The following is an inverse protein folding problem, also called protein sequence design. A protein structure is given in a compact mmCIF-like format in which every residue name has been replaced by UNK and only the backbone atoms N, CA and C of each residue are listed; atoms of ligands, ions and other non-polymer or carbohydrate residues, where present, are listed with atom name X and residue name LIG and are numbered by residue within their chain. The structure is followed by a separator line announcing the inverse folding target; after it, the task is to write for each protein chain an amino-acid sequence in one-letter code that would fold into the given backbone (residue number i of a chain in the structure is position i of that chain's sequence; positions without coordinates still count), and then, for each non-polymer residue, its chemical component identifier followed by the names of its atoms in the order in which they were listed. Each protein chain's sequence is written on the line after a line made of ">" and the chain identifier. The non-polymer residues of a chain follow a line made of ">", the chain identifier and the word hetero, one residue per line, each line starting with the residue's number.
data_IF_142860482309
#
_entry.id   IF_142860482309
#
_cell.length_a   1.000
_cell.length_b   1.000
_cell.length_c   1.000
_cell.angle_alpha   90.00
_cell.angle_beta   90.00
_cell.angle_gamma   90.00
#
_symmetry.space_group_name_H-M   'P 1'
#
loop_
_entity.id
_entity.type
_entity.pdbx_description
1 polymer ?
#
# COMPACT_ATOMS: atom_id res chain seq x y z
N UNK A 1 -8.16 55.90 -43.90
CA UNK A 1 -8.78 56.95 -43.16
C UNK A 1 -10.09 56.16 -42.00
N UNK A 2 -9.88 56.31 -40.98
CA UNK A 2 -9.83 56.52 -39.08
C UNK A 2 -10.24 55.05 -39.11
N UNK A 3 -10.07 54.69 -37.95
CA UNK A 3 -11.13 53.91 -36.42
C UNK A 3 -11.65 55.26 -36.11
N UNK A 4 -12.62 54.59 -35.42
CA UNK A 4 -13.20 55.79 -34.52
C UNK A 4 -12.84 55.16 -33.32
N UNK A 5 -12.48 55.77 -32.01
CA UNK A 5 -12.50 55.45 -30.46
C UNK A 5 -13.52 55.75 -29.98
N UNK A 6 -14.09 55.77 -29.35
CA UNK A 6 -14.75 55.82 -27.30
C UNK A 6 -16.09 56.17 -27.84
N UNK A 7 -16.99 55.94 -27.10
CA UNK A 7 -17.46 56.74 -25.87
C UNK A 7 -18.54 56.23 -24.71
N UNK A 8 -17.61 56.35 -23.53
CA UNK A 8 -18.28 55.71 -22.61
C UNK A 8 -20.01 56.18 -22.33
N UNK A 9 -20.46 55.12 -21.56
CA UNK A 9 -22.16 55.58 -21.47
C UNK A 9 -21.54 55.00 -19.63
N UNK A 10 -22.03 55.42 -18.88
CA UNK A 10 -22.09 55.80 -17.31
C UNK A 10 -23.13 55.24 -16.86
N UNK A 11 -23.26 54.73 -16.16
CA UNK A 11 -23.76 54.73 -14.59
C UNK A 11 -25.41 54.02 -14.62
N UNK A 12 -25.80 52.74 -13.90
CA UNK A 12 -26.69 52.40 -13.09
C UNK A 12 -28.05 52.09 -13.50
N UNK A 13 -28.48 51.10 -12.99
CA UNK A 13 -29.63 50.10 -12.32
C UNK A 13 -29.09 49.24 -11.25
N UNK A 14 -29.03 49.81 -9.91
CA UNK A 14 -28.97 49.05 -8.55
C UNK A 14 -30.85 48.54 -8.69
N UNK A 15 -30.76 47.20 -8.14
CA UNK A 15 -31.91 46.67 -7.27
C UNK A 15 -33.03 46.27 -7.55
N UNK A 16 -32.77 44.80 -8.11
CA UNK A 16 -33.77 43.63 -8.17
C UNK A 16 -33.71 42.32 -6.99
N UNK A 17 -33.92 42.52 -5.98
CA UNK A 17 -33.90 41.06 -4.83
C UNK A 17 -34.41 40.23 -4.97
N UNK A 18 -33.57 39.06 -5.53
CA UNK A 18 -34.32 37.67 -4.71
C UNK A 18 -35.17 36.93 -5.18
N UNK A 19 -34.96 35.90 -6.20
CA UNK A 19 -35.11 34.96 -6.28
C UNK A 19 -34.43 33.41 -5.78
N UNK A 20 -34.34 32.42 -4.70
CA UNK A 20 -33.70 31.77 -4.24
C UNK A 20 -33.61 30.83 -5.06
N UNK A 21 -32.11 29.97 -5.84
CA UNK A 21 -32.16 28.78 -5.80
C UNK A 21 -30.92 28.17 -4.43
N UNK A 22 -32.03 27.49 -4.05
CA UNK A 22 -30.94 26.58 -3.37
C UNK A 22 -29.55 26.17 -3.58
N UNK A 23 -28.66 26.71 -3.08
CA UNK A 23 -27.37 25.94 -3.08
C UNK A 23 -27.53 24.72 -1.41
N UNK A 24 -27.59 24.13 -2.24
CA UNK A 24 -27.49 22.69 -0.99
C UNK A 24 -26.48 22.90 -0.83
N UNK A 25 -25.67 22.72 0.95
CA UNK A 25 -24.08 22.04 1.11
C UNK A 25 -24.61 21.02 0.61
N UNK A 26 -24.16 20.08 -0.20
CA UNK A 26 -23.80 18.13 -0.80
C UNK A 26 -22.78 18.58 -0.50
N UNK A 27 -22.11 18.31 1.03
CA UNK A 27 -20.52 17.00 1.36
C UNK A 27 -20.47 17.28 2.83
N UNK A 28 -20.70 15.85 3.32
CA UNK A 28 -19.40 15.44 3.75
C UNK A 28 -19.79 13.56 3.13
N UNK A 29 -20.67 13.42 3.00
CA UNK A 29 -20.59 11.51 2.82
C UNK A 29 -19.38 11.04 1.36
N UNK A 30 -19.36 12.04 0.83
CA UNK A 30 -18.18 11.35 -0.41
C UNK A 30 -16.60 11.53 0.03
N UNK A 31 -16.61 12.79 1.48
CA UNK A 31 -14.92 12.90 1.58
C UNK A 31 -15.18 11.98 2.72
N UNK A 32 -15.77 11.83 3.69
CA UNK A 32 -15.70 10.06 4.63
C UNK A 32 -15.42 8.90 3.69
N UNK A 33 -16.30 8.73 2.50
CA UNK A 33 -16.21 7.41 1.81
C UNK A 33 -14.70 7.27 1.43
N UNK A 34 -14.18 8.51 0.74
CA UNK A 34 -12.83 8.91 -0.02
C UNK A 34 -11.81 8.23 0.93
N UNK A 35 -12.05 8.68 2.09
CA UNK A 35 -11.24 8.61 3.06
C UNK A 35 -10.42 7.21 3.72
N UNK A 36 -12.19 6.36 3.92
CA UNK A 36 -12.17 4.95 4.15
C UNK A 36 -11.32 3.75 3.46
N UNK A 37 -11.52 4.41 1.48
CA UNK A 37 -11.31 3.35 0.92
C UNK A 37 -9.45 4.05 0.72
N UNK A 38 -9.42 4.83 1.36
CA UNK A 38 -7.95 5.28 1.32
C UNK A 38 -6.80 4.57 2.13
N UNK A 39 -7.50 4.69 3.08
CA UNK A 39 -7.42 3.83 4.55
C UNK A 39 -7.27 2.60 4.42
N UNK A 40 -8.36 1.56 3.60
CA UNK A 40 -8.08 0.18 3.14
C UNK A 40 -7.47 -0.21 2.18
N UNK A 41 -7.25 0.48 0.85
CA UNK A 41 -6.04 0.53 0.16
C UNK A 41 -4.93 0.64 0.81
N UNK A 42 -4.33 1.61 1.87
CA UNK A 42 -3.14 1.74 2.34
C UNK A 42 -2.45 0.10 3.46
N UNK A 43 -3.83 -0.13 4.54
CA UNK A 43 -3.58 -1.45 4.80
C UNK A 43 -3.50 -2.52 3.79
N UNK A 44 -4.10 -2.50 2.74
CA UNK A 44 -4.04 -3.47 1.94
C UNK A 44 -2.34 -3.47 1.14
N UNK A 45 -2.25 -2.24 0.78
CA UNK A 45 -0.45 -2.26 0.30
C UNK A 45 0.37 -2.80 1.26
N UNK A 46 0.33 -2.30 2.48
CA UNK A 46 0.79 -2.59 3.86
C UNK A 46 0.76 -4.09 3.90
N UNK A 47 0.08 -5.03 4.03
CA UNK A 47 0.31 -6.59 3.89
C UNK A 47 0.70 -7.08 3.03
N UNK A 48 0.25 -6.69 1.45
CA UNK A 48 0.96 -7.19 0.42
C UNK A 48 2.84 -6.89 0.64
N UNK A 49 3.14 -5.56 1.04
CA UNK A 49 4.46 -5.35 1.60
C UNK A 49 5.09 -6.40 2.19
N UNK A 50 4.14 -6.11 3.36
CA UNK A 50 4.84 -7.56 4.40
C UNK A 50 4.98 -9.34 3.53
N UNK A 51 3.97 -9.19 2.97
CA UNK A 51 3.97 -10.70 2.68
C UNK A 51 4.97 -10.93 1.44
N UNK A 52 5.26 -10.55 0.49
CA UNK A 52 6.62 -9.89 0.03
C UNK A 52 7.68 -10.24 0.47
N UNK A 53 7.78 -8.95 1.84
CA UNK A 53 8.67 -9.08 1.96
C UNK A 53 8.98 -10.50 3.02
N UNK A 54 7.84 -11.12 3.46
CA UNK A 54 8.84 -12.99 3.99
C UNK A 54 8.28 -13.35 3.02
N UNK A 55 8.13 -13.27 2.38
CA UNK A 55 8.52 -14.36 1.03
C UNK A 55 9.85 -14.91 0.89
N UNK A 56 10.66 -13.26 0.26
CA UNK A 56 11.82 -13.44 -0.21
C UNK A 56 12.49 -13.72 1.37
N UNK A 57 12.50 -13.40 2.35
CA UNK A 57 13.20 -14.51 3.43
C UNK A 57 13.34 -15.75 3.54
N UNK A 58 11.84 -16.27 3.14
CA UNK A 58 11.99 -17.56 3.05
C UNK A 58 12.01 -18.53 2.39
N UNK A 59 12.72 -17.86 0.72
CA UNK A 59 13.96 -18.19 0.07
C UNK A 59 15.13 -18.16 0.28
N UNK A 60 15.62 -17.21 1.50
CA UNK A 60 17.23 -16.92 1.56
C UNK A 60 17.48 -17.74 3.25
N UNK A 61 16.68 -17.57 4.21
CA UNK A 61 16.74 -17.84 5.60
C UNK A 61 16.79 -19.33 5.61
N UNK A 62 17.27 -20.30 6.83
CA UNK A 62 16.94 -21.27 7.01
C UNK A 62 15.57 -21.57 7.80
N UNK A 63 14.71 -22.53 7.49
CA UNK A 63 13.31 -22.79 8.52
C UNK A 63 13.98 -23.02 10.18
N UNK A 64 14.88 -23.73 10.38
CA UNK A 64 15.66 -23.59 11.88
C UNK A 64 16.04 -22.31 12.43
N UNK A 65 16.11 -21.55 13.06
CA UNK A 65 17.16 -20.27 13.72
C UNK A 65 16.95 -19.37 12.73
N UNK A 66 15.57 -19.35 11.81
CA UNK A 66 15.58 -17.80 10.85
C UNK A 66 15.97 -16.68 11.36
N UNK A 67 14.89 -16.47 12.93
CA UNK A 67 15.48 -14.87 12.82
C UNK A 67 16.52 -14.56 13.52
N UNK A 68 17.20 -15.42 14.32
CA UNK A 68 18.95 -15.62 14.60
C UNK A 68 19.71 -15.43 13.27
N UNK A 69 19.49 -16.41 12.46
CA UNK A 69 19.94 -15.78 11.07
C UNK A 69 19.87 -14.39 10.36
N UNK A 70 18.43 -13.85 10.35
CA UNK A 70 18.21 -12.61 10.15
C UNK A 70 19.00 -11.21 10.72
N UNK A 71 18.88 -11.28 12.15
CA UNK A 71 19.33 -11.03 13.35
C UNK A 71 21.10 -11.05 12.80
N UNK A 72 21.87 -11.73 12.52
CA UNK A 72 23.44 -12.30 12.42
C UNK A 72 23.98 -11.24 11.17
N UNK A 73 22.88 -11.49 10.12
CA UNK A 73 23.26 -10.91 8.88
C UNK A 73 22.72 -9.88 8.60
N UNK A 74 21.63 -9.28 9.42
CA UNK A 74 21.14 -7.95 8.85
C UNK A 74 21.42 -6.81 10.37
N UNK A 75 21.74 -7.02 11.35
CA UNK A 75 21.66 -6.45 12.51
C UNK A 75 20.63 -5.90 13.46
N UNK A 76 19.74 -6.33 12.60
CA UNK A 76 17.83 -6.22 13.09
C UNK A 76 17.51 -7.09 13.92
N UNK A 77 17.40 -6.67 15.22
CA UNK A 77 16.61 -7.90 16.47
C UNK A 77 16.08 -8.94 16.04
N UNK A 78 16.32 -10.07 16.27
CA UNK A 78 15.64 -11.57 16.01
C UNK A 78 14.06 -11.61 16.59
N UNK A 79 14.05 -10.59 17.55
CA UNK A 79 12.17 -10.32 17.64
C UNK A 79 11.92 -9.41 16.56
N UNK A 80 12.11 -8.47 16.32
CA UNK A 80 11.78 -7.78 15.38
C UNK A 80 11.22 -8.68 14.10
N UNK A 81 12.08 -8.95 13.23
CA UNK A 81 11.70 -9.96 12.54
C UNK A 81 10.45 -11.61 13.01
N UNK A 82 10.36 -11.79 13.77
CA UNK A 82 9.23 -12.81 15.06
C UNK A 82 8.14 -12.22 14.76
N UNK A 83 8.25 -10.81 14.97
CA UNK A 83 6.89 -9.80 14.90
C UNK A 83 6.24 -9.30 13.83
N UNK A 84 7.04 -9.09 12.93
CA UNK A 84 6.92 -9.33 11.49
C UNK A 84 6.58 -10.51 10.58
N UNK A 85 7.08 -11.35 10.84
CA UNK A 85 6.39 -12.49 10.50
C UNK A 85 4.66 -13.10 11.24
N UNK A 86 4.76 -12.97 12.41
CA UNK A 86 3.51 -12.88 13.02
C UNK A 86 2.43 -11.96 12.62
N UNK A 87 2.57 -10.76 12.12
CA UNK A 87 1.65 -9.97 11.75
C UNK A 87 1.44 -8.97 12.87
N UNK A 88 2.21 -8.82 13.98
CA UNK A 88 2.52 -7.91 15.14
C UNK A 88 3.12 -6.79 14.86
N UNK A 89 4.40 -6.95 13.50
CA UNK A 89 4.40 -5.38 13.13
C UNK A 89 4.67 -5.27 11.90
N UNK A 90 4.29 -4.01 11.22
CA UNK A 90 4.46 -3.46 9.57
C UNK A 90 5.72 -3.59 9.25
N UNK A 91 6.51 -4.19 7.96
CA UNK A 91 7.67 -3.79 7.26
C UNK A 91 8.13 -2.25 7.36
N UNK A 92 9.22 -2.45 8.54
CA UNK A 92 10.03 -1.21 8.86
C UNK A 92 10.93 -0.29 7.52
N UNK A 93 11.70 0.48 7.34
CA UNK A 93 11.99 0.60 5.99
C UNK A 93 13.70 0.06 6.15
N UNK A 94 14.06 0.16 7.36
CA UNK A 94 15.12 -0.71 7.72
C UNK A 94 14.85 -2.06 7.43
N UNK A 95 14.18 -2.96 7.84
CA UNK A 95 14.07 -3.99 7.06
C UNK A 95 13.63 -4.59 5.74
N UNK A 96 13.44 -3.40 4.86
CA UNK A 96 12.69 -3.28 3.45
C UNK A 96 14.60 -2.94 2.92
N UNK A 97 15.02 -2.37 3.43
CA UNK A 97 16.97 -2.14 2.91
C UNK A 97 17.84 -3.20 3.08
N UNK A 98 17.31 -3.73 4.54
CA UNK A 98 18.20 -4.76 4.87
C UNK A 98 17.69 -6.36 3.90
N UNK A 99 17.21 -6.25 3.31
CA UNK A 99 16.49 -7.48 2.82
C UNK A 99 17.01 -7.11 1.42
N UNK A 100 16.41 -6.03 0.60
CA UNK A 100 16.88 -5.58 -1.03
C UNK A 100 18.78 -5.34 -0.89
N UNK A 101 19.24 -4.95 0.06
CA UNK A 101 20.76 -5.02 -0.27
C UNK A 101 21.30 -6.32 -0.44
N UNK A 102 20.52 -7.08 -0.36
CA UNK A 102 21.23 -8.90 -0.35
C UNK A 102 20.00 -9.50 -1.52
N UNK A 103 18.94 -9.00 -1.51
CA UNK A 103 18.17 -9.76 -3.06
C UNK A 103 18.05 -8.50 -3.58
N UNK A 104 19.17 -8.10 -4.29
CA UNK A 104 18.84 -6.75 -5.24
C UNK A 104 18.24 -7.23 -6.27
N UNK A 105 18.31 -8.28 -7.14
CA UNK A 105 17.51 -8.94 -8.27
C UNK A 105 15.90 -8.73 -7.47
N UNK A 106 15.49 -8.74 -6.60
CA UNK A 106 14.35 -8.91 -6.19
C UNK A 106 13.64 -7.12 -5.59
N UNK A 107 14.44 -6.01 -5.55
CA UNK A 107 14.51 -4.94 -4.24
C UNK A 107 12.86 -4.45 -4.96
N UNK A 108 13.26 -4.45 -6.42
CA UNK A 108 11.88 -3.48 -6.93
C UNK A 108 10.46 -4.05 -6.81
N UNK A 109 10.57 -5.76 -7.24
CA UNK A 109 9.52 -6.08 -7.26
C UNK A 109 9.05 -6.34 -5.75
N UNK A 110 9.65 -6.40 -4.48
CA UNK A 110 9.27 -6.28 -2.93
C UNK A 110 9.05 -4.67 -2.66
N UNK A 111 8.93 -3.84 -3.34
CA UNK A 111 8.49 -2.53 -3.27
C UNK A 111 7.39 -2.51 -3.92
N UNK A 112 7.33 -2.24 -5.42
CA UNK A 112 6.27 -2.20 -6.07
C UNK A 112 5.19 -2.77 -7.14
N UNK A 113 5.76 -4.48 -6.00
CA UNK A 113 4.77 -5.54 -6.73
C UNK A 113 4.12 -5.66 -7.92
N UNK A 114 4.79 -5.01 -8.92
CA UNK A 114 4.73 -5.11 -10.13
C UNK A 114 5.45 -6.60 -10.74
N UNK A 115 4.32 -7.24 -11.47
CA UNK A 115 4.98 -8.01 -12.57
C UNK A 115 6.33 -7.89 -13.38
N UNK A 116 6.27 -8.68 -14.08
CA UNK A 116 7.92 -8.45 -14.79
C UNK A 116 7.69 -7.10 -15.78
N UNK A 117 7.78 -6.13 -15.37
CA UNK A 117 8.80 -4.87 -16.58
C UNK A 117 9.29 -5.35 -17.60
N UNK A 118 8.63 -6.43 -18.69
CA UNK A 118 9.31 -6.59 -20.47
C UNK A 118 9.55 -5.24 -20.64
N UNK A 119 10.31 -4.11 -20.82
CA UNK A 119 10.77 -3.56 -21.66
C UNK A 119 11.77 -3.87 -22.75
N UNK A 120 10.99 -3.45 -24.16
CA UNK A 120 11.60 -4.36 -25.38
C UNK A 120 11.78 -5.57 -25.22
N UNK A 121 11.24 -6.56 -24.84
CA UNK A 121 11.16 -7.68 -24.97
C UNK A 121 12.26 -8.49 -23.64
N UNK A 122 13.28 -7.75 -23.22
CA UNK A 122 13.95 -7.76 -22.04
C UNK A 122 13.26 -8.15 -20.65
N UNK A 123 13.52 -9.17 -20.28
CA UNK A 123 13.60 -9.62 -17.81
C UNK A 123 14.64 -8.45 -17.88
N UNK A 124 13.64 -7.18 -17.07
CA UNK A 124 14.80 -6.42 -16.53
C UNK A 124 15.21 -6.63 -15.05
N UNK A 125 13.84 -7.60 -14.73
CA UNK A 125 14.01 -7.86 -13.33
C UNK A 125 13.03 -9.51 -12.83
N UNK A 126 14.11 -10.46 -12.05
CA UNK A 126 13.44 -11.52 -11.50
C UNK A 126 12.57 -11.48 -10.80
N UNK A 127 11.22 -11.92 -11.24
CA UNK A 127 10.47 -12.25 -10.36
C UNK A 127 10.28 -13.61 -9.47
N UNK A 128 10.18 -13.50 -7.82
CA UNK A 128 10.22 -14.95 -7.15
C UNK A 128 9.46 -15.98 -7.94
N UNK A 129 9.22 -16.95 -8.09
CA UNK A 129 8.23 -17.88 -8.31
C UNK A 129 6.51 -17.81 -8.13
N UNK A 130 5.84 -17.59 -8.93
CA UNK A 130 4.56 -17.01 -8.90
C UNK A 130 3.93 -17.96 -8.08
N UNK A 131 3.98 -19.15 -8.67
CA UNK A 131 3.11 -20.03 -7.96
C UNK A 131 3.07 -20.00 -6.13
N UNK A 132 4.26 -20.68 -5.94
CA UNK A 132 5.24 -20.48 -4.62
C UNK A 132 4.32 -19.26 -4.05
N UNK A 133 4.39 -17.77 -4.56
CA UNK A 133 4.15 -16.46 -3.64
C UNK A 133 2.19 -16.79 -3.54
N UNK A 134 1.51 -17.10 -4.76
CA UNK A 134 -0.11 -17.55 -4.39
C UNK A 134 -0.43 -18.18 -3.74
N UNK A 135 0.72 -19.56 -3.50
CA UNK A 135 0.39 -20.71 -2.25
C UNK A 135 0.89 -19.89 -0.81
N UNK A 136 1.82 -18.99 -1.02
CA UNK A 136 2.04 -18.61 0.47
C UNK A 136 0.66 -17.49 0.60
N UNK A 137 0.44 -16.66 0.16
CA UNK A 137 -0.61 -15.59 0.07
C UNK A 137 -2.45 -16.73 0.60
N UNK A 138 -1.91 -17.71 -0.04
CA UNK A 138 -3.41 -18.78 0.70
C UNK A 138 -3.18 -18.96 1.50
N UNK A 139 -2.42 -19.75 1.92
CA UNK A 139 -1.90 -20.13 3.33
C UNK A 139 -1.92 -18.94 4.13
N UNK A 140 -1.81 -17.71 4.37
CA UNK A 140 -1.68 -17.27 4.86
C UNK A 140 -3.05 -16.78 5.05
N UNK A 141 -3.75 -16.27 4.29
CA UNK A 141 -5.24 -15.67 4.18
C UNK A 141 -6.45 -17.18 5.16
N UNK A 142 -5.70 -18.23 4.86
CA UNK A 142 -6.41 -19.80 5.43
C UNK A 142 -5.95 -19.37 7.16
N UNK A 143 -4.59 -19.23 7.15
CA UNK A 143 -4.48 -19.08 9.02
C UNK A 143 -5.00 -17.63 9.46
N UNK A 144 -5.23 -16.60 8.66
CA UNK A 144 -5.96 -15.30 9.58
C UNK A 144 -7.17 -15.64 9.50
N UNK A 145 -8.00 -16.26 8.91
CA UNK A 145 -9.28 -16.68 8.61
C UNK A 145 -9.76 -17.81 9.73
N UNK A 146 -8.72 -18.84 10.26
CA UNK A 146 -9.02 -19.94 11.23
C UNK A 146 -8.76 -19.33 12.50
N UNK A 147 -7.28 -17.98 12.81
CA UNK A 147 -7.32 -17.34 13.78
C UNK A 147 -8.65 -16.82 14.30
N UNK A 148 -9.75 -16.18 13.51
CA UNK A 148 -10.38 -15.45 13.65
C UNK A 148 -11.90 -16.36 13.97
N UNK A 149 -11.36 -17.06 13.39
CA UNK A 149 -13.28 -18.28 14.16
C UNK A 149 -12.79 -18.84 15.66
N UNK A 150 -11.35 -19.27 15.69
CA UNK A 150 -11.00 -19.66 17.36
C UNK A 150 -11.41 -18.73 18.51
N UNK A 151 -10.99 -17.45 18.04
CA UNK A 151 -11.27 -16.16 18.93
C UNK A 151 -12.88 -15.59 19.28
N UNK A 152 -13.65 -16.30 18.37
CA UNK A 152 -15.18 -16.21 18.21
C UNK A 152 -16.07 -17.09 19.15
N UNK A 153 -15.09 -18.11 19.27
CA UNK A 153 -15.55 -19.70 20.08
C UNK A 153 -15.40 -18.96 21.71
N UNK A 154 -14.66 -18.35 22.22
CA UNK A 154 -14.02 -18.05 23.14
C UNK A 154 -14.71 -16.74 24.09
N UNK A 155 -15.71 -16.94 23.75
CA UNK A 155 -15.96 -15.16 24.09
C UNK A 155 -17.74 -15.89 24.44
N UNK A 156 -17.86 -16.06 26.14
CA UNK A 156 -19.25 -16.51 26.47
C UNK A 156 -20.55 -15.69 26.08
#
# INVERSE_FOLDING_TARGET
>A
MPEPKLNRAVKTIAKERGKRTNKSPLKPRNEELRKTHAIEDQRELSTLLRDRLVFLIDTWAPQQGKYKFLEDKTGIQGTKWQNLFLGKQKPTVEMLMAVASRRRQYAYWLLLGSEIVRRNGEIWQEVPDEDKLHAYQTYRRWIEENKTREQVDETP
#
